data_IF_871815761251
#
_entry.id   IF_871815761251
#
_cell.length_a   1.000
_cell.length_b   1.000
_cell.length_c   1.000
_cell.angle_alpha   90.00
_cell.angle_beta   90.00
_cell.angle_gamma   90.00
#
_symmetry.space_group_name_H-M   'P 1'
#
loop_
_entity.id
_entity.type
_entity.pdbx_description
1 polymer ?
#
# COMPACT_ATOMS: atom_id res chain seq x y z
N UNK A 1 14.24 3.74 -3.83
CA UNK A 1 13.00 2.70 -4.16
C UNK A 1 12.11 2.70 -4.54
N UNK A 2 11.74 1.46 -4.86
CA UNK A 2 10.44 1.60 -5.93
C UNK A 2 9.33 2.37 -5.31
N UNK A 3 9.30 2.09 -4.66
CA UNK A 3 7.56 2.88 -3.71
C UNK A 3 8.77 3.81 -2.61
N UNK A 4 7.88 5.10 -3.07
CA UNK A 4 8.45 6.02 -2.17
C UNK A 4 7.71 5.86 -0.44
N UNK A 5 8.14 6.95 0.59
CA UNK A 5 7.37 7.05 1.31
C UNK A 5 6.28 7.86 1.52
N UNK A 6 5.58 8.14 0.64
CA UNK A 6 4.20 8.83 0.38
C UNK A 6 3.43 8.10 -0.11
N UNK A 7 4.05 6.74 -0.98
CA UNK A 7 3.04 5.75 -1.16
C UNK A 7 3.13 4.54 -0.33
N UNK A 8 3.72 4.56 0.40
CA UNK A 8 3.87 3.26 1.66
C UNK A 8 3.19 4.16 2.89
N UNK A 9 3.19 4.91 3.10
CA UNK A 9 2.08 5.71 3.78
C UNK A 9 0.34 5.94 3.38
N UNK A 10 0.30 5.92 2.11
CA UNK A 10 -0.88 5.88 1.72
C UNK A 10 -1.48 4.05 1.91
N UNK A 11 -0.61 3.41 1.68
CA UNK A 11 -0.77 1.90 1.37
C UNK A 11 -1.19 1.59 2.98
N UNK A 12 -0.46 1.81 3.86
CA UNK A 12 -0.87 2.14 5.83
C UNK A 12 -1.80 2.47 5.91
N UNK A 13 -2.23 3.53 5.45
CA UNK A 13 -3.65 3.94 5.73
C UNK A 13 -4.53 3.09 5.06
N UNK A 14 -4.73 2.98 3.93
CA UNK A 14 -5.35 1.97 3.54
C UNK A 14 -6.11 0.80 4.23
N UNK A 15 -4.88 0.17 4.41
CA UNK A 15 -5.03 -1.38 5.56
C UNK A 15 -5.51 -0.72 6.86
N UNK A 16 -5.39 0.21 7.75
CA UNK A 16 -5.41 0.85 8.73
C UNK A 16 -7.35 0.97 8.82
N UNK A 17 -7.85 1.26 7.42
CA UNK A 17 -9.19 1.76 7.24
C UNK A 17 -9.63 0.22 6.43
N UNK A 18 -9.18 -1.00 6.60
CA UNK A 18 -10.00 -2.06 5.78
C UNK A 18 -10.10 -1.54 4.99
N UNK A 19 -9.37 -1.90 3.93
CA UNK A 19 -9.18 -1.30 2.42
C UNK A 19 -10.26 -0.60 2.12
N UNK A 20 -10.96 0.10 2.92
CA UNK A 20 -11.98 1.54 2.34
C UNK A 20 -11.57 2.26 1.65
N UNK A 21 -11.63 2.67 0.30
CA UNK A 21 -11.36 3.53 -0.27
C UNK A 21 -11.91 5.20 0.24
N UNK A 22 -13.52 5.43 0.71
CA UNK A 22 -13.96 7.00 1.47
C UNK A 22 -13.33 6.80 2.38
N UNK A 23 -13.25 5.75 3.29
CA UNK A 23 -12.62 6.36 4.74
C UNK A 23 -11.21 6.81 4.62
N UNK A 24 -10.48 5.71 4.03
CA UNK A 24 -8.78 6.39 3.46
C UNK A 24 -8.76 8.04 2.98
N UNK A 25 -9.52 7.78 2.22
CA UNK A 25 -9.27 9.21 1.67
C UNK A 25 -9.94 10.39 2.36
N UNK A 26 -10.70 9.97 3.12
CA UNK A 26 -10.86 11.17 4.55
C UNK A 26 -9.58 11.12 5.40
N UNK A 27 -9.22 10.03 5.65
CA UNK A 27 -8.29 10.44 6.68
C UNK A 27 -6.65 10.65 5.91
N UNK A 28 -6.54 10.25 5.01
CA UNK A 28 -5.60 11.25 3.91
C UNK A 28 -5.82 12.85 3.26
N UNK A 29 -6.94 13.29 3.92
CA UNK A 29 -7.43 14.39 3.34
C UNK A 29 -7.55 14.72 2.15
N UNK A 30 -7.74 13.91 1.29
CA UNK A 30 -7.53 13.65 -0.71
C UNK A 30 -8.76 13.53 -0.74
N UNK A 31 -9.06 14.20 -1.72
CA UNK A 31 -10.56 13.31 -2.47
C UNK A 31 -10.07 11.94 -2.73
N UNK A 32 -11.50 11.13 -2.78
CA UNK A 32 -11.59 9.73 -3.30
C UNK A 32 -11.03 9.89 -4.56
N UNK A 33 -11.12 10.38 -5.67
CA UNK A 33 -10.13 9.88 -6.95
C UNK A 33 -8.74 10.10 -6.74
N UNK A 34 -8.37 11.07 -6.26
CA UNK A 34 -6.82 11.06 -6.08
C UNK A 34 -6.41 10.02 -5.54
N UNK A 35 -6.93 9.27 -3.88
CA UNK A 35 -6.48 8.00 -3.78
C UNK A 35 -6.82 7.06 -4.56
N UNK A 36 -7.72 6.87 -5.17
CA UNK A 36 -7.93 5.73 -6.66
C UNK A 36 -6.83 5.86 -7.55
N UNK A 37 -6.30 7.03 -8.13
CA UNK A 37 -4.97 7.31 -8.64
C UNK A 37 -3.93 6.90 -8.66
N UNK A 38 -3.40 6.53 -6.65
CA UNK A 38 -2.45 6.56 -6.10
C UNK A 38 -2.37 4.59 -6.16
N UNK A 39 -3.84 4.43 -5.84
CA UNK A 39 -4.37 2.66 -5.94
C UNK A 39 -3.51 2.31 -7.56
N UNK A 40 -4.10 3.21 -8.17
CA UNK A 40 -3.77 2.32 -9.80
C UNK A 40 -2.21 2.68 -10.14
N UNK A 41 -1.38 3.75 -9.88
CA UNK A 41 -0.15 3.74 -9.41
C UNK A 41 0.45 2.67 -8.53
N UNK A 42 0.11 1.90 -7.64
CA UNK A 42 0.62 1.12 -7.01
C UNK A 42 0.51 -0.38 -7.96
N UNK A 43 -0.99 -0.67 -8.70
CA UNK A 43 -0.96 -1.52 -9.15
C UNK A 43 -0.21 -1.56 -10.16
N UNK A 44 0.10 -0.66 -10.71
CA UNK A 44 1.17 -0.61 -11.91
C UNK A 44 2.42 -1.07 -11.65
N UNK A 45 2.96 -0.44 -10.41
CA UNK A 45 4.38 -0.98 -10.01
C UNK A 45 4.29 -2.28 -9.36
N UNK A 46 3.74 -2.42 -9.27
CA UNK A 46 3.58 -3.56 -8.00
C UNK A 46 2.82 -5.22 -8.86
N UNK A 47 1.96 -4.98 -10.06
CA UNK A 47 1.20 -6.25 -10.43
C UNK A 47 -0.22 -6.32 -9.51
N UNK A 48 -0.14 -5.97 -8.22
CA UNK A 48 -1.26 -6.33 -7.49
C UNK A 48 -2.58 -5.15 -6.70
N UNK A 49 -3.71 -4.84 -7.20
CA UNK A 49 -4.71 -4.36 -7.00
C UNK A 49 -5.26 -4.64 -5.56
N UNK A 50 -4.55 -3.41 -4.44
CA UNK A 50 -4.64 -3.30 -3.27
C UNK A 50 -6.27 -3.46 -2.48
N UNK A 51 -7.29 -2.91 -3.62
CA UNK A 51 -9.10 -2.95 -3.80
C UNK A 51 -9.42 -4.43 -3.58
N UNK A 52 -8.55 -5.66 -4.21
CA UNK A 52 -8.82 -6.70 -3.90
C UNK A 52 -8.23 -7.64 -2.74
N UNK A 53 -9.14 -8.54 -1.98
CA UNK A 53 -8.18 -8.61 -0.96
C UNK A 53 -7.51 -9.58 -1.16
N UNK A 54 -7.43 -10.63 -2.19
CA UNK A 54 -6.19 -11.38 -2.05
C UNK A 54 -5.00 -10.94 -2.50
N UNK A 55 -4.70 -10.12 -3.50
CA UNK A 55 -3.81 -9.04 -3.83
C UNK A 55 -3.67 -8.39 -2.61
N UNK A 56 -4.25 -7.37 -1.58
CA UNK A 56 -3.79 -7.10 -0.72
C UNK A 56 -3.24 -7.64 0.42
N UNK A 57 -3.84 -9.09 0.73
CA UNK A 57 -3.01 -9.94 1.55
C UNK A 57 -1.91 -10.04 0.67
N UNK A 58 -1.55 -10.58 -0.09
CA UNK A 58 -0.21 -10.67 -0.85
C UNK A 58 0.80 -9.74 -0.64
N UNK A 59 0.40 -8.47 -1.00
CA UNK A 59 1.04 -7.66 -0.90
C UNK A 59 1.50 -6.75 0.85
N UNK A 60 1.14 -7.40 1.81
CA UNK A 60 1.04 -7.06 3.21
C UNK A 60 1.74 -8.27 3.81
N UNK A 61 2.02 -9.65 3.44
CA UNK A 61 2.70 -10.44 3.55
C UNK A 61 3.93 -9.95 3.01
N UNK A 62 4.65 -9.73 1.59
CA UNK A 62 5.81 -9.33 1.01
C UNK A 62 6.22 -7.99 1.68
N UNK A 63 5.35 -7.14 2.24
CA UNK A 63 6.13 -6.43 2.65
C UNK A 63 6.70 -6.88 4.45
N UNK A 64 5.74 -7.81 4.85
CA UNK A 64 6.33 -8.21 6.33
C UNK A 64 7.44 -9.12 6.24
N UNK A 65 7.65 -9.93 5.05
CA UNK A 65 9.40 -10.80 4.52
C UNK A 65 10.09 -9.71 4.28
N UNK A 66 9.57 -8.84 3.55
CA UNK A 66 10.71 -7.38 3.69
C UNK A 66 11.18 -6.82 4.25
N UNK A 67 10.11 -6.27 5.54
CA UNK A 67 11.06 -5.77 6.95
C UNK A 67 12.01 -6.89 8.01
N UNK A 68 11.42 -8.51 7.45
CA UNK A 68 12.01 -9.43 8.31
C UNK A 68 13.11 -9.12 7.57
N UNK A 69 14.08 -9.46 6.55
CA UNK A 69 14.93 -9.70 5.48
C UNK A 69 15.91 -8.10 6.03
N UNK A 70 15.25 -7.07 6.02
CA UNK A 70 15.94 -5.64 6.57
C UNK A 70 16.29 -6.41 8.30
N UNK A 71 15.72 -6.31 8.85
CA UNK A 71 15.55 -6.37 10.15
C UNK A 71 17.26 -7.65 10.58
N UNK A 72 17.31 -8.33 9.26
CA UNK A 72 18.32 -9.75 9.46
C UNK A 72 19.55 -9.11 8.85
N UNK A 73 19.44 -7.85 7.92
CA UNK A 73 20.60 -7.30 8.01
C UNK A 73 20.91 -7.98 6.08
N UNK A 74 19.93 -9.03 5.68
CA UNK A 74 20.14 -9.19 4.24
C UNK A 74 19.56 -8.76 2.91
N UNK A 75 18.65 -7.59 3.19
CA UNK A 75 18.37 -6.61 2.58
C UNK A 75 19.31 -5.48 2.48
N UNK A 76 20.34 -4.91 1.78
CA UNK A 76 20.53 -3.43 1.58
C UNK A 76 20.20 -2.83 0.42
#
# INVERSE_FOLDING_TARGET
>A
DALDQETLFTINKFFENNLNVSETARKLFVHRNTLVYRLEKIKKLTGLDLREFDDAITFKVALMVKKYLISRGIDN
#
